data_IF_640935727874
#
_entry.id   IF_640935727874
#
_cell.length_a   1.000
_cell.length_b   1.000
_cell.length_c   1.000
_cell.angle_alpha   90.00
_cell.angle_beta   90.00
_cell.angle_gamma   90.00
#
_symmetry.space_group_name_H-M   'P 1'
#
loop_
_entity.id
_entity.type
_entity.pdbx_description
1 polymer ?
#
# COMPACT_ATOMS: atom_id res chain seq x y z
N UNK A 1 -2.03 -12.08 -8.38
CA UNK A 1 -1.54 -10.94 -9.33
C UNK A 1 -0.24 -11.05 -8.95
N UNK A 2 0.60 -10.48 -9.70
CA UNK A 2 1.86 -10.17 -9.91
C UNK A 2 2.50 -8.87 -9.58
N UNK A 3 2.36 -8.22 -8.07
CA UNK A 3 3.05 -6.76 -8.05
C UNK A 3 4.49 -6.73 -8.42
N UNK A 4 4.87 -5.38 -8.85
CA UNK A 4 5.88 -5.29 -8.74
C UNK A 4 6.26 -3.70 -7.75
N UNK A 5 7.32 -4.23 -6.57
CA UNK A 5 7.53 -3.64 -5.62
C UNK A 5 8.57 -2.39 -5.94
N UNK A 6 8.17 -1.05 -5.83
CA UNK A 6 9.29 -0.01 -6.11
C UNK A 6 9.89 0.24 -5.19
N UNK A 7 8.97 0.41 -3.96
CA UNK A 7 9.79 1.26 -2.42
C UNK A 7 8.88 0.81 -1.09
N UNK A 8 9.61 0.39 -0.18
CA UNK A 8 8.99 0.37 0.97
C UNK A 8 9.63 0.75 2.13
N UNK A 9 8.31 1.57 2.84
CA UNK A 9 9.38 2.04 4.14
C UNK A 9 8.77 1.85 5.74
N UNK A 10 9.00 1.76 6.53
CA UNK A 10 8.43 1.62 7.81
C UNK A 10 8.08 3.06 8.77
N UNK A 11 6.82 3.64 8.60
CA UNK A 11 6.41 4.58 9.75
C UNK A 11 5.76 4.20 11.40
N UNK A 12 6.13 5.04 11.97
CA UNK A 12 5.32 4.73 13.14
C UNK A 12 4.23 5.80 14.35
N UNK A 13 4.26 6.87 13.22
CA UNK A 13 2.83 8.24 13.45
C UNK A 13 2.09 7.89 12.22
N UNK A 14 1.36 6.65 12.26
CA UNK A 14 -0.47 6.58 11.64
C UNK A 14 -1.20 7.11 12.56
N UNK A 15 -2.39 5.70 12.58
CA UNK A 15 -3.65 6.26 13.63
C UNK A 15 -2.87 6.53 14.91
N UNK A 16 -3.28 7.35 15.48
CA UNK A 16 -2.93 7.50 16.71
C UNK A 16 -1.72 6.92 17.54
N UNK A 17 -0.69 7.29 16.10
CA UNK A 17 0.99 6.32 16.83
C UNK A 17 0.84 4.50 15.92
N UNK A 18 -0.07 4.49 15.49
CA UNK A 18 -0.49 3.22 14.93
C UNK A 18 1.05 2.62 14.12
N UNK A 19 1.95 1.55 14.05
CA UNK A 19 3.06 1.73 12.89
C UNK A 19 2.10 1.26 11.70
N UNK A 20 2.53 1.87 10.44
CA UNK A 20 2.64 1.30 9.59
C UNK A 20 3.64 1.43 7.98
N UNK A 21 3.54 0.29 6.93
CA UNK A 21 4.26 0.41 6.20
C UNK A 21 3.41 0.98 4.33
N UNK A 22 4.24 2.25 4.30
CA UNK A 22 4.19 2.75 3.07
C UNK A 22 4.34 1.78 1.87
N UNK A 23 3.95 1.16 1.51
CA UNK A 23 4.13 0.39 -0.23
C UNK A 23 4.11 0.77 -1.32
N UNK A 24 5.43 1.70 -2.43
CA UNK A 24 4.50 1.73 -3.46
C UNK A 24 5.00 0.73 -4.22
N UNK A 25 4.00 0.48 -5.58
CA UNK A 25 4.05 -0.94 -6.20
C UNK A 25 3.33 -0.42 -7.64
N UNK A 26 3.25 -1.45 -8.30
CA UNK A 26 2.96 -0.88 -9.70
C UNK A 26 1.54 -2.31 -9.73
N UNK A 27 0.60 -2.28 -9.98
CA UNK A 27 -0.25 -3.04 -10.23
C UNK A 27 -0.60 -3.32 -12.12
N UNK A 28 -0.60 -4.06 -12.44
CA UNK A 28 -0.42 -4.16 -14.11
C UNK A 28 -1.68 -3.83 -15.14
N UNK A 29 -2.95 -3.36 -14.36
CA UNK A 29 -3.99 -2.93 -14.90
C UNK A 29 -4.02 -1.57 -13.97
N UNK A 30 -3.58 -1.16 -13.56
CA UNK A 30 -3.84 0.02 -13.01
C UNK A 30 -2.62 1.25 -12.89
N UNK A 31 -1.46 0.37 -12.60
CA UNK A 31 -0.90 1.56 -12.82
C UNK A 31 -0.08 1.34 -11.54
N UNK A 32 0.82 3.04 -11.41
CA UNK A 32 0.99 3.07 -9.65
C UNK A 32 0.66 3.12 -8.94
N UNK A 33 0.81 2.61 -7.94
CA UNK A 33 -0.10 2.58 -6.40
C UNK A 33 0.60 2.66 -5.19
N UNK A 34 -0.03 2.68 -4.20
CA UNK A 34 0.09 3.37 -2.61
C UNK A 34 -0.38 2.30 -1.90
N UNK A 35 -0.02 1.51 -1.32
CA UNK A 35 -0.30 0.86 -0.26
C UNK A 35 -0.26 0.90 1.33
N UNK A 36 -1.05 1.42 2.10
CA UNK A 36 -0.50 1.85 3.39
C UNK A 36 -1.04 0.56 4.33
N UNK A 37 -0.36 -0.17 5.02
CA UNK A 37 -0.35 -1.59 5.55
C UNK A 37 -0.19 -0.92 6.84
N UNK A 38 -1.14 -0.85 7.69
CA UNK A 38 -1.00 -1.26 9.19
C UNK A 38 -0.66 -2.53 9.72
N UNK A 39 0.26 -2.84 10.71
CA UNK A 39 0.44 -3.93 11.42
C UNK A 39 -0.51 -5.04 11.57
N UNK A 40 -2.00 -4.40 12.03
CA UNK A 40 -3.26 -5.07 12.40
C UNK A 40 -3.92 -5.45 10.61
N UNK A 41 -4.20 -7.05 11.12
CA UNK A 41 -4.80 -7.30 10.21
C UNK A 41 -6.00 -6.71 9.34
N UNK A 42 -6.24 -6.91 8.32
CA UNK A 42 -7.18 -6.34 7.38
C UNK A 42 -7.52 -5.12 7.88
N UNK A 43 -6.40 -4.09 7.58
CA UNK A 43 -6.26 -2.72 8.01
C UNK A 43 -5.04 -2.39 6.72
N UNK A 44 -5.74 -2.33 5.17
CA UNK A 44 -4.88 -2.22 4.43
C UNK A 44 -5.98 -0.83 3.67
N UNK A 45 -5.18 0.19 3.41
CA UNK A 45 -5.86 0.81 2.06
C UNK A 45 -4.79 1.00 0.85
N UNK A 46 -5.90 1.22 -0.19
CA UNK A 46 -4.52 1.43 -1.63
C UNK A 46 -5.52 2.21 -2.01
N UNK A 47 -4.31 2.84 -3.00
CA UNK A 47 -5.10 4.66 -3.54
C UNK A 47 -4.05 4.05 -5.16
N UNK A 48 -4.47 4.96 -6.22
CA UNK A 48 -3.28 5.03 -7.28
C UNK A 48 -2.54 6.42 -7.22
N UNK A 49 -1.43 6.35 -6.63
CA UNK A 49 -0.34 7.32 -6.48
C UNK A 49 -1.09 8.32 -7.61
N UNK A 50 -0.55 8.49 -9.00
CA UNK A 50 -0.54 9.38 -9.72
C UNK A 50 -1.95 10.04 -9.59
N UNK A 51 -2.92 9.32 -9.46
CA UNK A 51 -4.24 10.37 -9.18
C UNK A 51 -4.25 10.75 -7.82
N UNK A 52 -3.52 10.53 -6.72
CA UNK A 52 -3.52 10.92 -5.67
C UNK A 52 -2.68 12.22 -5.72
N UNK A 53 -1.59 12.38 -6.69
CA UNK A 53 -0.87 13.54 -6.51
C UNK A 53 -0.98 14.37 -7.34
N UNK A 54 -2.37 14.21 -8.19
CA UNK A 54 -3.54 15.32 -8.86
C UNK A 54 -5.01 15.51 -7.47
N UNK A 55 -4.68 15.28 -6.89
CA UNK A 55 -5.55 15.70 -6.00
C UNK A 55 -6.71 15.13 -6.22
N UNK A 56 -7.06 13.57 -6.59
CA UNK A 56 -8.16 13.04 -6.34
C UNK A 56 -8.13 12.21 -5.43
N UNK A 57 -9.25 12.73 -4.49
CA UNK A 57 -9.64 11.41 -3.55
C UNK A 57 -10.58 10.96 -3.83
N UNK A 58 -11.61 11.04 -4.51
CA UNK A 58 -13.32 10.82 -4.64
C UNK A 58 -13.50 9.12 -4.82
N UNK A 59 -14.55 8.87 -3.91
CA UNK A 59 -14.74 7.43 -3.86
C UNK A 59 -14.80 6.97 -4.82
N UNK A 60 -14.70 5.45 -5.49
CA UNK A 60 -14.54 4.56 -6.55
C UNK A 60 -13.89 5.20 -7.76
N UNK A 61 -13.08 5.74 -7.43
CA UNK A 61 -12.37 6.56 -8.57
C UNK A 61 -10.58 6.40 -8.47
N UNK A 62 -10.35 6.34 -6.80
CA UNK A 62 -9.17 6.65 -6.64
C UNK A 62 -8.72 5.68 -5.12
N UNK A 63 -9.84 4.67 -4.86
CA UNK A 63 -9.97 3.52 -3.69
C UNK A 63 -10.10 2.18 -4.28
N UNK A 64 -9.03 1.33 -4.14
CA UNK A 64 -8.94 -0.10 -4.37
C UNK A 64 -9.29 -0.66 -2.47
N UNK A 65 -10.07 -1.85 -2.99
CA UNK A 65 -10.29 -2.68 -1.96
C UNK A 65 -8.68 -3.64 -1.54
N UNK A 66 -8.51 -3.69 0.06
CA UNK A 66 -7.55 -3.28 0.45
C UNK A 66 -6.84 -4.84 0.47
N UNK A 67 -8.61 -5.55 0.72
CA UNK A 67 -8.32 -7.03 0.97
C UNK A 67 -8.05 -7.87 -0.07
N UNK A 68 -7.46 -7.20 -1.51
CA UNK A 68 -7.51 -7.96 -2.79
C UNK A 68 -5.81 -7.84 -2.85
N UNK A 69 -5.01 -6.78 -2.29
CA UNK A 69 -3.60 -6.80 -2.15
C UNK A 69 -2.95 -7.01 -1.02
N UNK A 70 -3.48 -6.92 -0.08
CA UNK A 70 -3.43 -7.50 1.85
C UNK A 70 -1.86 -8.54 1.35
N UNK A 71 -2.58 -9.69 1.01
CA UNK A 71 -1.80 -11.27 0.93
C UNK A 71 -0.28 -11.08 0.21
N UNK A 72 -0.32 -9.77 -1.00
CA UNK A 72 0.70 -9.67 -1.65
C UNK A 72 1.44 -8.87 -1.31
N UNK A 73 1.13 -7.50 -0.53
CA UNK A 73 1.63 -6.53 0.52
C UNK A 73 2.16 -7.07 1.49
N UNK A 74 1.67 -7.53 2.49
CA UNK A 74 2.32 -8.34 3.50
C UNK A 74 3.73 -9.03 3.73
N UNK A 75 3.59 -10.33 2.43
CA UNK A 75 4.42 -11.06 1.72
C UNK A 75 5.94 -10.00 1.45
N UNK A 76 5.42 -9.01 0.43
CA UNK A 76 6.69 -7.66 0.15
C UNK A 76 7.17 -7.00 1.33
N UNK A 77 6.64 -6.87 2.38
CA UNK A 77 6.86 -6.44 3.47
C UNK A 77 7.80 -7.34 4.70
N UNK A 78 7.52 -8.74 4.51
CA UNK A 78 8.06 -9.89 5.50
C UNK A 78 9.16 -10.04 4.81
N UNK A 79 9.55 -10.00 3.45
CA UNK A 79 10.69 -10.34 2.82
C UNK A 79 11.66 -8.70 3.34
N UNK A 80 11.31 -7.67 2.71
CA UNK A 80 12.02 -6.39 3.25
C UNK A 80 12.25 -6.19 4.73
N UNK A 81 11.96 -6.94 5.05
CA UNK A 81 12.16 -6.95 6.58
C UNK A 81 13.47 -7.52 7.15
N UNK A 82 13.50 -9.03 5.75
CA UNK A 82 14.09 -10.07 6.41
C UNK A 82 15.98 -9.54 5.98
N UNK A 83 15.51 -8.26 5.12
CA UNK A 83 16.72 -7.35 4.36
C UNK A 83 17.21 -6.05 4.93
N UNK A 84 16.53 -5.48 5.90
CA UNK A 84 16.96 -4.69 6.54
C UNK A 84 17.34 -4.56 7.88
#
# INVERSE_FOLDING_TARGET
MKLLIDHIAHHRNGICGAPFYPVIFRDPDEGRMLGVVFETDHHVAVFNLDKLALGNVAFGINSWRGDQYEPHLRRAIAAWQQEA
#
